data_IF_034939206950
#
_entry.id   IF_034939206950
#
_cell.length_a   1.000
_cell.length_b   1.000
_cell.length_c   1.000
_cell.angle_alpha   90.00
_cell.angle_beta   90.00
_cell.angle_gamma   90.00
#
_symmetry.space_group_name_H-M   'P 1'
#
loop_
_entity.id
_entity.type
_entity.pdbx_description
1 polymer ?
#
# COMPACT_ATOMS: atom_id res chain seq x y z
N UNK A 1 -3.05 11.99 13.41
CA UNK A 1 -1.66 11.25 14.04
C UNK A 1 -1.02 11.14 13.46
N UNK A 2 0.74 10.08 13.61
CA UNK A 2 1.73 10.21 12.54
C UNK A 2 1.19 9.09 11.44
N UNK A 3 1.85 9.22 10.40
CA UNK A 3 1.45 8.83 8.80
C UNK A 3 3.06 8.30 8.10
N UNK A 4 3.00 6.80 7.91
CA UNK A 4 4.27 6.51 7.47
C UNK A 4 4.08 6.18 6.14
N UNK A 5 5.60 6.73 5.52
CA UNK A 5 5.50 6.76 4.32
C UNK A 5 6.39 5.80 3.72
N UNK A 6 6.15 4.24 2.64
CA UNK A 6 7.22 3.51 2.22
C UNK A 6 7.20 3.54 0.90
N UNK A 7 7.78 2.45 0.72
CA UNK A 7 7.64 2.11 -0.84
C UNK A 7 7.73 0.15 -0.91
N UNK A 8 6.69 0.21 -1.47
CA UNK A 8 6.29 -1.06 -1.42
C UNK A 8 6.31 -1.74 -3.02
N UNK A 9 7.39 -3.09 -2.23
CA UNK A 9 7.95 -3.83 -3.30
C UNK A 9 6.51 -4.72 -3.60
N UNK A 10 6.68 -5.34 -4.83
CA UNK A 10 5.45 -6.72 -5.71
C UNK A 10 6.70 -7.64 -6.12
N UNK A 11 7.07 -8.24 -4.85
CA UNK A 11 8.02 -9.35 -4.46
C UNK A 11 7.40 -10.34 -5.81
N UNK A 12 7.92 -10.98 -6.56
CA UNK A 12 7.97 -12.37 -7.53
C UNK A 12 6.84 -11.14 -8.79
N UNK A 13 6.41 -10.35 -8.89
CA UNK A 13 6.07 -9.65 -10.54
C UNK A 13 6.93 -9.65 -11.13
N UNK A 14 6.38 -9.57 -12.66
CA UNK A 14 6.76 -9.57 -13.28
C UNK A 14 7.52 -7.79 -13.76
N UNK A 15 6.49 -7.28 -12.83
CA UNK A 15 6.57 -5.78 -13.43
C UNK A 15 7.29 -5.05 -12.17
N UNK A 16 8.22 -4.46 -12.37
CA UNK A 16 9.14 -3.83 -10.90
C UNK A 16 8.75 -2.46 -11.13
N UNK A 17 7.34 -2.29 -11.05
CA UNK A 17 7.17 -0.71 -10.68
C UNK A 17 7.44 -0.02 -9.67
N UNK A 18 7.66 0.95 -9.13
CA UNK A 18 7.41 2.16 -8.18
C UNK A 18 6.08 1.80 -7.64
N UNK A 19 5.60 1.78 -6.22
CA UNK A 19 4.85 1.69 -5.69
C UNK A 19 4.75 2.66 -4.22
N UNK A 20 4.32 3.52 -4.34
CA UNK A 20 4.28 4.48 -2.85
C UNK A 20 3.77 4.42 -2.16
N UNK A 21 3.35 3.78 -0.84
CA UNK A 21 1.98 3.93 0.18
C UNK A 21 2.52 4.72 1.22
N UNK A 22 0.88 5.18 1.84
CA UNK A 22 1.50 5.50 2.76
C UNK A 22 0.25 5.01 4.26
N UNK A 23 0.96 4.69 5.26
CA UNK A 23 -0.16 4.05 6.30
C UNK A 23 -0.48 4.90 7.64
N UNK A 24 -1.16 4.78 8.36
CA UNK A 24 -1.39 5.49 9.79
C UNK A 24 -2.15 4.77 10.75
N UNK A 25 -2.70 4.87 12.00
CA UNK A 25 -3.47 4.42 13.12
C UNK A 25 -4.66 4.52 12.82
N UNK A 26 -5.02 5.66 12.31
CA UNK A 26 -6.62 6.40 11.35
C UNK A 26 -6.76 5.30 10.44
N UNK A 27 -6.20 4.94 9.99
CA UNK A 27 -6.46 3.72 8.90
C UNK A 27 -6.38 2.19 9.13
N UNK A 28 -5.95 1.88 10.70
CA UNK A 28 -5.57 0.73 11.20
C UNK A 28 -4.39 -0.12 10.32
N UNK A 29 -3.52 1.00 10.27
CA UNK A 29 -2.75 0.32 9.46
C UNK A 29 -2.33 0.00 8.23
N UNK A 30 -3.60 0.10 7.03
CA UNK A 30 -3.97 -0.16 6.19
C UNK A 30 -3.27 0.31 4.92
N UNK A 31 -2.17 -0.24 4.34
CA UNK A 31 -1.24 0.26 3.34
C UNK A 31 -2.21 1.12 2.10
N UNK A 32 -2.40 2.26 1.75
CA UNK A 32 -2.80 3.02 0.56
C UNK A 32 -1.94 3.77 -0.24
N UNK A 33 -2.13 3.15 -1.63
CA UNK A 33 -1.18 3.69 -2.47
C UNK A 33 -1.05 5.15 -3.06
N UNK A 34 -0.38 5.63 -3.09
CA UNK A 34 -0.41 7.22 -3.21
C UNK A 34 0.67 7.55 -4.93
N UNK A 35 1.17 6.45 -5.20
CA UNK A 35 2.15 7.02 -6.56
C UNK A 35 2.57 5.69 -6.77
N UNK A 36 2.90 5.88 -8.24
CA UNK A 36 3.24 4.54 -9.13
C UNK A 36 4.43 5.02 -9.62
N UNK A 37 4.84 6.32 -10.10
CA UNK A 37 6.17 7.58 -10.08
C UNK A 37 6.39 8.22 -9.66
N UNK A 38 7.87 8.52 -9.91
CA UNK A 38 8.36 8.95 -9.16
C UNK A 38 7.96 10.70 -9.18
N UNK A 39 7.38 11.46 -10.54
CA UNK A 39 6.54 12.20 -10.60
C UNK A 39 5.26 12.33 -10.19
N UNK A 40 4.94 11.29 -9.50
CA UNK A 40 3.61 11.15 -8.81
C UNK A 40 3.63 11.53 -7.59
N UNK A 41 4.88 11.20 -6.90
CA UNK A 41 5.07 11.20 -6.00
C UNK A 41 5.75 12.40 -5.13
N UNK A 42 6.83 13.17 -5.91
CA UNK A 42 6.98 14.41 -6.21
C UNK A 42 5.88 15.22 -6.20
N UNK A 43 4.72 15.37 -7.21
CA UNK A 43 3.45 16.12 -6.79
C UNK A 43 2.45 15.84 -5.29
N UNK A 44 2.54 14.38 -5.00
CA UNK A 44 2.31 14.46 -3.46
C UNK A 44 3.09 15.57 -2.59
N UNK A 45 4.06 15.15 -2.90
CA UNK A 45 5.24 16.06 -1.51
C UNK A 45 4.63 17.38 -1.34
N UNK A 46 5.15 17.83 -3.09
CA UNK A 46 4.27 18.88 -2.94
C UNK A 46 2.98 19.51 -2.63
N UNK A 47 2.21 19.02 -2.94
CA UNK A 47 0.63 18.99 -2.53
C UNK A 47 0.37 19.14 -1.38
N UNK A 48 0.86 18.17 -0.60
CA UNK A 48 1.02 18.04 1.07
C UNK A 48 2.32 19.59 1.96
N UNK A 49 2.92 19.90 1.37
CA UNK A 49 4.29 20.76 1.25
C UNK A 49 2.97 21.71 1.18
N UNK A 50 2.56 22.21 -0.10
CA UNK A 50 1.72 23.57 0.12
C UNK A 50 0.90 23.85 1.44
N UNK A 51 0.25 22.47 1.71
CA UNK A 51 -0.52 22.71 2.83
C UNK A 51 -0.21 23.08 4.40
N UNK A 52 0.77 22.88 4.23
CA UNK A 52 1.89 22.61 5.45
C UNK A 52 2.10 24.36 5.52
N UNK A 53 3.07 24.87 4.23
CA UNK A 53 4.03 26.16 4.15
C UNK A 53 2.95 27.13 4.18
N UNK A 54 1.71 27.42 3.12
CA UNK A 54 0.48 27.84 2.86
C UNK A 54 1.41 28.83 1.79
N UNK A 55 1.84 29.34 1.70
CA UNK A 55 3.05 29.98 0.64
C UNK A 55 3.57 28.92 0.24
N UNK A 56 3.72 29.53 -1.51
CA UNK A 56 4.81 28.99 -2.12
C UNK A 56 5.97 29.85 -2.52
N UNK A 57 7.53 29.09 -1.98
CA UNK A 57 8.58 29.44 -1.44
C UNK A 57 9.59 28.95 -2.15
N UNK A 58 11.07 29.52 -1.99
CA UNK A 58 11.85 29.66 -2.53
C UNK A 58 12.44 28.14 -2.61
N UNK A 59 12.06 27.08 -1.52
CA UNK A 59 12.24 26.26 -1.02
C UNK A 59 11.67 25.13 -1.92
N UNK A 60 9.99 25.45 -2.24
CA UNK A 60 9.53 25.19 -3.00
C UNK A 60 9.56 24.68 -4.15
N UNK A 61 9.92 26.03 -4.70
CA UNK A 61 10.58 26.18 -5.88
C UNK A 61 11.66 25.29 -6.60
N UNK A 62 13.04 25.43 -5.48
CA UNK A 62 14.09 24.84 -5.68
C UNK A 62 13.69 23.05 -5.63
N UNK A 63 13.06 22.17 -4.81
CA UNK A 63 12.35 21.26 -4.66
C UNK A 63 11.99 20.74 -5.88
N UNK A 64 10.79 21.78 -6.41
CA UNK A 64 10.34 21.19 -8.11
C UNK A 64 10.85 21.21 -9.19
N UNK A 65 12.02 22.20 -9.31
CA UNK A 65 13.08 22.04 -10.32
C UNK A 65 13.88 20.88 -10.28
N UNK A 66 13.88 20.53 -8.75
CA UNK A 66 15.24 19.69 -8.61
C UNK A 66 14.40 17.75 -9.12
N UNK A 67 13.33 17.49 -8.78
CA UNK A 67 12.15 16.62 -9.04
C UNK A 67 12.08 16.84 -10.62
N UNK A 68 11.74 18.01 -11.25
CA UNK A 68 11.56 17.69 -12.35
C UNK A 68 9.97 17.86 -13.01
N UNK A 69 9.36 18.16 -12.03
CA UNK A 69 8.02 18.06 -11.92
C UNK A 69 7.54 19.76 -13.21
N UNK A 70 6.66 18.99 -14.05
CA UNK A 70 6.63 19.78 -15.59
C UNK A 70 5.56 20.59 -15.51
N UNK A 71 4.58 20.40 -14.87
CA UNK A 71 3.21 21.82 -14.38
C UNK A 71 3.09 21.97 -13.04
N UNK A 72 3.76 22.99 -12.24
CA UNK A 72 3.94 23.63 -10.99
C UNK A 72 2.23 24.45 -11.12
N UNK A 73 2.51 25.05 -12.00
CA UNK A 73 1.50 26.38 -12.00
C UNK A 73 -0.19 25.96 -11.93
N UNK A 74 -0.35 24.52 -13.09
CA UNK A 74 -1.27 23.60 -12.55
C UNK A 74 -1.76 23.30 -11.23
N UNK A 75 -0.53 22.64 -10.81
CA UNK A 75 -0.57 21.84 -9.22
C UNK A 75 -0.58 22.68 -8.45
N UNK A 76 -0.38 24.14 -8.22
CA UNK A 76 -0.47 25.20 -6.98
C UNK A 76 -2.34 25.56 -7.70
N UNK A 77 -2.75 25.67 -8.87
CA UNK A 77 -4.14 26.26 -9.21
C UNK A 77 -5.09 24.67 -8.67
N UNK A 78 -4.42 23.83 -8.53
CA UNK A 78 -5.56 22.86 -8.30
C UNK A 78 -5.28 22.76 -6.78
N UNK A 79 -4.14 23.02 -6.05
CA UNK A 79 -4.26 23.07 -4.66
C UNK A 79 -5.44 24.10 -3.80
N UNK A 80 -5.09 25.33 -4.73
CA UNK A 80 -5.97 26.56 -4.37
C UNK A 80 -7.62 25.92 -4.14
N UNK A 81 -7.66 24.85 -5.61
CA UNK A 81 -9.36 24.78 -5.94
C UNK A 81 -9.80 23.46 -4.75
N UNK A 82 -9.24 22.33 -4.47
CA UNK A 82 -9.25 21.17 -4.25
C UNK A 82 -8.69 21.15 -3.07
N UNK A 83 -7.80 21.39 -2.37
CA UNK A 83 -6.57 21.11 -1.54
C UNK A 83 -6.06 19.73 -1.61
N UNK A 84 -5.81 19.27 -0.67
CA UNK A 84 -5.26 18.25 -0.89
C UNK A 84 -5.82 16.74 -0.48
N UNK A 85 -7.35 17.15 -1.12
CA UNK A 85 -8.42 15.90 -0.95
C UNK A 85 -7.87 14.94 -1.86
N UNK A 86 -7.40 13.55 -1.63
CA UNK A 86 -7.24 12.71 -2.32
C UNK A 86 -7.93 12.14 -3.69
N UNK A 87 -9.62 12.31 -3.28
CA UNK A 87 -10.51 12.44 -4.67
C UNK A 87 -10.38 13.08 -5.40
N UNK A 88 -9.68 14.22 -5.71
CA UNK A 88 -9.15 15.23 -6.17
C UNK A 88 -7.84 15.12 -7.01
N UNK A 89 -6.98 14.39 -6.78
CA UNK A 89 -5.99 14.37 -6.88
C UNK A 89 -5.92 13.82 -8.82
N UNK A 90 -6.54 12.31 -8.93
CA UNK A 90 -6.57 12.16 -10.39
C UNK A 90 -7.93 13.10 -11.29
N UNK A 91 -7.42 14.54 -10.98
CA UNK A 91 -7.96 15.94 -12.20
C UNK A 91 -6.46 15.96 -12.33
N UNK A 92 -5.84 16.08 -11.81
CA UNK A 92 -4.06 16.21 -12.19
C UNK A 92 -3.73 14.99 -13.61
N UNK A 93 -3.12 15.95 -14.52
CA UNK A 93 -2.66 15.12 -15.45
C UNK A 93 -1.78 13.84 -14.89
N UNK A 94 -0.68 14.18 -14.14
CA UNK A 94 0.38 13.43 -13.51
C UNK A 94 -0.43 12.24 -13.16
N UNK A 95 -1.84 12.02 -12.26
CA UNK A 95 -2.26 11.01 -11.48
C UNK A 95 -3.55 9.96 -12.31
N UNK A 96 -3.34 10.54 -13.79
CA UNK A 96 -4.73 9.99 -14.67
C UNK A 96 -4.08 8.81 -14.73
N UNK A 97 -2.67 8.21 -15.27
CA UNK A 97 -2.48 7.20 -15.91
C UNK A 97 -1.08 6.83 -15.53
N UNK A 98 -0.69 6.29 -15.32
CA UNK A 98 -1.32 5.16 -14.09
C UNK A 98 -2.00 6.07 -12.86
N UNK A 99 -3.19 5.39 -12.78
CA UNK A 99 -3.71 6.25 -11.66
C UNK A 99 -3.84 5.52 -10.19
N UNK A 100 -2.56 5.88 -9.13
CA UNK A 100 -2.56 5.01 -8.25
C UNK A 100 -3.96 4.60 -7.33
N UNK A 101 -3.83 3.66 -6.31
CA UNK A 101 -5.32 2.96 -6.06
C UNK A 101 -6.21 3.92 -5.10
N UNK A 102 -5.23 4.30 -3.96
CA UNK A 102 -5.95 5.30 -3.28
C UNK A 102 -6.32 6.28 -3.72
N UNK A 103 -6.06 7.28 -5.15
CA UNK A 103 -7.03 8.39 -5.56
C UNK A 103 -8.02 8.62 -6.40
N UNK A 104 -8.98 9.11 -6.02
CA UNK A 104 -10.34 8.56 -6.24
C UNK A 104 -11.13 7.94 -5.87
N UNK A 105 -12.40 7.88 -6.75
CA UNK A 105 -13.14 6.62 -6.29
C UNK A 105 -12.13 4.90 -7.04
N UNK A 106 -12.24 4.08 -5.91
CA UNK A 106 -11.26 3.28 -6.12
C UNK A 106 -11.89 2.28 -7.23
N UNK A 107 -11.68 1.65 -8.25
CA UNK A 107 -11.89 1.31 -9.43
C UNK A 107 -11.63 0.00 -8.61
N UNK A 108 -12.81 -0.68 -8.10
CA UNK A 108 -12.22 -1.93 -7.20
C UNK A 108 -12.92 -3.20 -8.02
N UNK A 109 -13.63 -3.02 -9.57
CA UNK A 109 -13.43 -3.64 -10.78
C UNK A 109 -12.10 -3.82 -11.47
N UNK A 110 -10.91 -3.05 -11.41
CA UNK A 110 -9.52 -3.05 -11.61
C UNK A 110 -8.62 -4.22 -11.62
N UNK A 111 -9.49 -4.89 -9.43
CA UNK A 111 -9.25 -5.55 -9.20
C UNK A 111 -9.47 -7.33 -9.85
N UNK A 112 -10.44 -6.82 -10.69
CA UNK A 112 -11.68 -8.26 -10.78
C UNK A 112 -12.76 -8.57 -9.81
N UNK A 113 -13.01 -7.60 -8.66
CA UNK A 113 -13.87 -8.37 -7.70
C UNK A 113 -15.21 -7.00 -7.31
N UNK A 114 -15.79 -7.17 -7.72
CA UNK A 114 -17.26 -6.05 -7.08
C UNK A 114 -17.55 -5.93 -5.00
N UNK A 115 -17.62 -4.36 -4.99
CA UNK A 115 -18.00 -3.78 -4.09
C UNK A 115 -18.59 -4.13 -2.49
N UNK A 116 -19.04 -3.83 -1.39
CA UNK A 116 -18.06 -3.62 0.05
C UNK A 116 -19.38 -3.34 1.55
N UNK A 117 -19.46 -3.33 2.68
CA UNK A 117 -18.46 -3.25 3.88
C UNK A 117 -19.52 -3.97 4.89
N UNK A 118 -18.57 -4.42 5.83
CA UNK A 118 -18.72 -4.62 7.49
C UNK A 118 -19.44 -5.88 7.86
N UNK A 119 -18.97 -6.66 8.90
CA UNK A 119 -17.91 -6.15 9.91
C UNK A 119 -17.43 -7.93 10.59
N UNK A 120 -16.19 -7.81 11.11
CA UNK A 120 -15.60 -8.72 11.70
C UNK A 120 -14.36 -8.41 12.37
N UNK A 121 -14.17 -8.90 13.65
CA UNK A 121 -13.05 -8.68 14.41
C UNK A 121 -11.37 -9.01 14.41
N UNK A 122 -10.83 -7.93 14.88
CA UNK A 122 -9.10 -7.56 14.67
C UNK A 122 -8.21 -8.75 15.04
N UNK A 123 -8.09 -8.70 13.47
CA UNK A 123 -6.44 -9.99 13.46
C UNK A 123 -5.81 -9.89 12.19
N UNK A 124 -4.88 -8.74 12.28
CA UNK A 124 -4.23 -7.87 11.34
C UNK A 124 -2.68 -8.94 10.70
N UNK A 125 -3.04 -9.18 9.87
CA UNK A 125 -1.45 -10.06 8.64
C UNK A 125 -1.62 -8.47 7.57
N UNK A 126 -1.17 -7.56 7.53
CA UNK A 126 -0.90 -6.56 5.97
C UNK A 126 -0.14 -7.17 5.35
N UNK A 127 -0.60 -7.12 4.44
CA UNK A 127 -0.28 -7.15 2.75
C UNK A 127 -1.20 -7.30 2.32
N UNK A 128 -1.20 -6.46 0.87
CA UNK A 128 -1.98 -6.33 -0.19
C UNK A 128 -3.70 -5.88 -0.27
N UNK A 129 -4.18 -6.53 0.84
CA UNK A 129 -6.15 -6.21 0.75
C UNK A 129 -6.47 -6.06 1.88
N UNK A 130 -7.49 -4.52 1.60
CA UNK A 130 -8.89 -4.42 2.40
C UNK A 130 -9.61 -5.35 1.53
N UNK A 131 -10.83 -6.00 2.81
CA UNK A 131 -11.99 -6.84 2.81
C UNK A 131 -12.10 -7.68 1.48
N UNK A 132 -12.40 -9.09 1.89
CA UNK A 132 -13.36 -10.44 1.64
C UNK A 132 -13.93 -10.58 2.68
N UNK A 133 -15.48 -11.03 2.34
CA UNK A 133 -16.44 -11.65 3.28
C UNK A 133 -16.17 -13.29 3.99
N UNK A 134 -16.51 -13.06 4.78
CA UNK A 134 -16.12 -13.70 6.44
C UNK A 134 -15.78 -15.36 6.25
N UNK A 135 -16.43 -16.05 5.21
CA UNK A 135 -16.67 -17.21 4.54
C UNK A 135 -15.95 -18.18 4.00
N UNK A 136 -14.77 -17.46 4.09
CA UNK A 136 -13.08 -18.05 3.19
C UNK A 136 -12.20 -18.74 4.09
N UNK A 137 -12.09 -20.19 3.68
CA UNK A 137 -10.98 -20.84 4.69
C UNK A 137 -9.44 -19.83 3.90
N UNK A 138 -9.18 -19.84 5.35
CA UNK A 138 -7.66 -19.79 5.29
C UNK A 138 -6.74 -20.36 3.53
N UNK A 139 -5.96 -19.69 3.08
CA UNK A 139 -5.52 -19.99 1.62
C UNK A 139 -4.55 -21.18 1.64
N UNK A 140 -4.21 -21.80 3.24
CA UNK A 140 -3.32 -22.85 2.98
C UNK A 140 -2.90 -23.69 2.18
N UNK A 141 -4.09 -24.03 1.55
CA UNK A 141 -3.97 -25.39 0.77
C UNK A 141 -3.47 -24.82 -0.42
N UNK A 142 -4.14 -23.70 -0.96
CA UNK A 142 -3.47 -22.64 -2.24
C UNK A 142 -2.03 -22.39 -2.37
N UNK A 143 -1.85 -21.98 -1.27
CA UNK A 143 -0.69 -21.10 -1.02
C UNK A 143 0.46 -22.86 -1.05
N UNK A 144 -0.14 -23.31 -0.36
CA UNK A 144 1.04 -24.73 -0.06
C UNK A 144 0.83 -25.31 -1.46
N UNK A 145 -0.09 -25.15 -2.49
CA UNK A 145 -0.02 -26.07 -3.82
C UNK A 145 0.92 -24.78 -4.47
N UNK A 146 0.71 -24.00 -4.82
CA UNK A 146 1.75 -22.83 -5.79
C UNK A 146 2.85 -22.97 -4.71
N UNK A 147 3.43 -22.98 -3.83
CA UNK A 147 4.78 -23.35 -3.87
C UNK A 147 5.22 -24.50 -4.42
N UNK A 148 4.62 -25.42 -4.10
CA UNK A 148 5.48 -27.05 -4.77
C UNK A 148 4.87 -26.71 -6.24
N UNK A 149 4.15 -25.66 -6.60
CA UNK A 149 4.27 -26.14 -8.48
C UNK A 149 5.07 -24.72 -8.50
N UNK A 150 6.28 -24.26 -7.88
CA UNK A 150 7.24 -23.05 -7.86
C UNK A 150 6.46 -22.04 -8.62
N UNK A 151 5.34 -21.57 -8.60
CA UNK A 151 4.60 -20.49 -8.32
C UNK A 151 4.54 -19.37 -7.24
N UNK A 152 5.63 -18.34 -7.17
CA UNK A 152 6.00 -17.78 -6.11
C UNK A 152 5.06 -16.35 -6.28
N UNK A 153 4.66 -16.10 -7.44
CA UNK A 153 3.69 -14.93 -7.47
C UNK A 153 2.18 -15.44 -7.57
N UNK A 154 1.72 -16.72 -7.30
CA UNK A 154 0.50 -17.07 -6.78
C UNK A 154 0.69 -16.87 -5.62
N UNK A 155 1.77 -17.73 -4.57
CA UNK A 155 1.74 -17.75 -3.40
C UNK A 155 1.75 -16.29 -2.74
N UNK A 156 2.76 -15.59 -3.24
CA UNK A 156 2.97 -13.97 -2.31
C UNK A 156 1.43 -13.65 -2.92
N UNK A 157 0.53 -13.56 -3.56
CA UNK A 157 -0.60 -13.16 -3.72
C UNK A 157 -1.71 -13.78 -3.21
N UNK A 158 -1.60 -15.34 -2.59
CA UNK A 158 -1.93 -16.26 -0.98
C UNK A 158 -1.67 -15.56 0.42
N UNK A 159 -0.51 -15.42 0.13
CA UNK A 159 0.24 -14.94 1.88
C UNK A 159 -0.54 -13.22 1.95
N UNK A 160 -0.94 -12.85 0.90
CA UNK A 160 -1.16 -11.29 0.90
C UNK A 160 -3.20 -11.39 1.28
N UNK A 161 -3.42 -12.55 1.14
CA UNK A 161 -4.87 -12.51 0.81
C UNK A 161 -5.23 -13.03 2.27
N UNK A 162 -6.53 -11.93 3.04
CA UNK A 162 -7.35 -12.26 4.06
C UNK A 162 -7.41 -13.79 4.66
N UNK A 163 -7.65 -13.98 5.94
CA UNK A 163 -7.95 -14.86 6.78
C UNK A 163 -6.79 -15.91 7.13
N UNK A 164 -5.32 -15.31 7.30
CA UNK A 164 -4.63 -15.94 7.65
C UNK A 164 -4.48 -15.52 9.75
N UNK A 165 -4.54 -16.76 10.12
CA UNK A 165 -4.33 -16.82 11.58
C UNK A 165 -2.54 -16.21 11.51
N UNK A 166 -2.08 -15.12 12.26
CA UNK A 166 -1.08 -14.42 12.31
C UNK A 166 0.12 -15.66 12.42
N UNK A 167 0.05 -16.85 13.40
CA UNK A 167 1.48 -18.19 13.44
C UNK A 167 1.39 -18.51 11.93
N UNK A 168 0.41 -19.16 11.38
CA UNK A 168 -0.16 -19.68 9.82
C UNK A 168 0.65 -18.78 8.56
N UNK A 169 0.24 -17.71 9.05
CA UNK A 169 1.24 -16.21 8.18
C UNK A 169 2.52 -16.23 7.99
N UNK A 170 3.00 -16.32 9.39
CA UNK A 170 4.63 -16.34 9.63
C UNK A 170 5.54 -17.52 9.53
N UNK A 171 4.49 -18.65 8.95
CA UNK A 171 5.78 -20.02 8.68
C UNK A 171 5.12 -19.87 7.22
N UNK A 172 4.19 -18.94 6.58
CA UNK A 172 3.42 -19.00 5.24
C UNK A 172 5.16 -18.11 4.39
N UNK A 173 5.46 -17.14 5.52
CA UNK A 173 5.97 -15.92 4.92
C UNK A 173 7.47 -16.62 5.03
N UNK A 174 7.75 -17.65 5.69
CA UNK A 174 9.19 -18.06 5.86
C UNK A 174 9.39 -18.91 5.31
N UNK A 175 8.14 -19.99 5.00
CA UNK A 175 8.24 -20.82 3.80
C UNK A 175 8.44 -19.90 2.35
N UNK A 176 7.78 -19.22 2.17
CA UNK A 176 8.00 -18.90 0.22
C UNK A 176 9.07 -17.72 0.83
N UNK A 177 9.84 -17.08 1.71
CA UNK A 177 11.38 -16.77 1.72
C UNK A 177 12.12 -17.81 1.64
N UNK A 178 12.30 -19.27 2.28
CA UNK A 178 12.85 -20.15 2.00
C UNK A 178 12.63 -20.74 0.40
N UNK A 179 11.69 -20.83 -0.45
CA UNK A 179 11.59 -20.96 -1.45
C UNK A 179 12.05 -20.12 -2.73
N UNK A 180 12.01 -18.91 -2.15
CA UNK A 180 12.34 -17.76 -3.16
C UNK A 180 13.89 -17.64 -3.23
N UNK A 181 14.78 -17.90 -2.26
CA UNK A 181 15.86 -17.78 -2.26
C UNK A 181 16.63 -16.52 -2.42
N UNK A 182 15.95 -15.24 -1.94
CA UNK A 182 16.12 -14.06 -2.39
C UNK A 182 16.26 -13.13 -0.50
N UNK A 183 17.53 -12.63 -0.78
CA UNK A 183 18.15 -12.61 0.57
C UNK A 183 17.09 -11.23 1.02
N UNK A 184 16.99 -10.21 0.25
CA UNK A 184 16.36 -8.92 0.32
C UNK A 184 15.37 -9.36 1.05
N UNK A 185 14.22 -10.28 0.08
CA UNK A 185 13.14 -11.05 0.95
C UNK A 185 12.69 -11.51 1.78
N UNK A 186 13.80 -12.51 2.22
CA UNK A 186 13.98 -13.03 3.06
C UNK A 186 14.86 -12.35 3.97
N UNK A 187 15.02 -11.03 4.52
CA UNK A 187 15.10 -9.67 5.81
C UNK A 187 13.99 -9.29 6.07
N UNK A 188 12.91 -8.78 4.41
CA UNK A 188 12.25 -8.40 4.35
C UNK A 188 10.91 -9.29 6.00
N UNK A 189 10.16 -10.45 5.34
CA UNK A 189 9.74 -11.57 5.66
C UNK A 189 10.05 -11.78 7.36
N UNK A 190 11.43 -11.91 7.60
CA UNK A 190 12.02 -12.38 8.84
C UNK A 190 11.91 -10.68 10.37
N UNK A 191 11.88 -9.42 9.40
CA UNK A 191 11.74 -8.41 10.47
C UNK A 191 10.05 -8.32 10.26
N UNK A 192 9.36 -8.31 9.30
CA UNK A 192 8.20 -8.48 9.68
C UNK A 192 7.33 -9.73 10.47
N UNK A 193 7.76 -10.54 10.54
CA UNK A 193 7.31 -12.14 11.59
C UNK A 193 7.65 -11.35 12.50
N UNK A 194 8.91 -11.06 13.25
CA UNK A 194 9.69 -10.88 14.43
C UNK A 194 8.65 -9.21 15.28
N UNK A 195 8.84 -8.18 13.96
CA UNK A 195 7.46 -7.17 14.49
C UNK A 195 6.10 -7.96 14.57
N UNK A 196 5.41 -8.59 14.29
CA UNK A 196 4.39 -9.27 14.22
C UNK A 196 4.55 -10.06 15.72
N UNK A 197 5.60 -10.64 16.18
CA UNK A 197 5.67 -11.18 17.70
C UNK A 197 5.57 -10.41 18.99
N UNK A 198 6.51 -9.22 18.40
CA UNK A 198 6.87 -8.39 19.24
C UNK A 198 5.60 -7.28 19.61
N UNK A 199 4.79 -6.83 18.48
CA UNK A 199 3.66 -5.83 18.49
C UNK A 199 2.97 -6.38 19.86
N UNK A 200 2.53 -5.83 20.73
CA UNK A 200 1.44 -5.93 21.42
C UNK A 200 -0.17 -5.50 20.56
N UNK A 201 -0.84 -6.45 19.85
CA UNK A 201 -1.93 -6.84 19.16
C UNK A 201 -2.68 -6.41 20.74
N UNK A 202 -3.33 -5.32 21.07
CA UNK A 202 -4.37 -5.28 22.86
C UNK A 202 -5.26 -6.27 22.16
N UNK A 203 -5.11 -7.36 22.88
CA UNK A 203 -5.99 -8.22 23.37
C UNK A 203 -7.16 -7.36 23.75
N UNK A 204 -8.36 -7.71 23.04
CA UNK A 204 -9.67 -6.48 23.53
C UNK A 204 -9.65 -6.45 24.84
N UNK A 205 -10.16 -5.36 25.22
CA UNK A 205 -11.09 -4.81 26.26
C UNK A 205 -12.29 -3.56 25.58
N UNK A 206 -13.38 -4.44 25.40
CA UNK A 206 -14.65 -3.54 25.32
C UNK A 206 -14.90 -2.46 24.32
N UNK A 207 -16.10 -3.79 23.25
CA UNK A 207 -17.54 -3.41 22.55
C UNK A 207 -17.00 -2.30 21.44
#
# INVERSE_FOLDING_TARGET
MPEYLGIWTRWFSKDPHLHVVITGPEDRFLLREIALTAEQFATWILVKAMIMIEDFNEDLEAFSRASGLEDVPGILKHIDTYGDNPESLPLLPVFRSPKPHYLGDPDWNSFGVTVPPDSAPTGIAGFERQHRPDNLPPPVGGFRKALTDGDLAGAWALLNSPGWRLPDARDAAMALAKAAGDPGFTKQMTAWCSFSEDAFIPESDSY
#
